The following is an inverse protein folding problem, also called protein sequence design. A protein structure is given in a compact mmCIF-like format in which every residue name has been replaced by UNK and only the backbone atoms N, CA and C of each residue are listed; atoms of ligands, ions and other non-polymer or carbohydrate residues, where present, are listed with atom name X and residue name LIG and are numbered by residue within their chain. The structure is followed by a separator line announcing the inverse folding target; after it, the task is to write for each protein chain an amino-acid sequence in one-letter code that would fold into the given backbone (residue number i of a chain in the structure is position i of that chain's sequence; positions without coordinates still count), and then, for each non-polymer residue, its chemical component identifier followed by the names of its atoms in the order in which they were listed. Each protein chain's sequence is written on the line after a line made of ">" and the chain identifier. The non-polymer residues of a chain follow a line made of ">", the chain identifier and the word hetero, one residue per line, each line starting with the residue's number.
data_IF_084257562081
#
_entry.id   IF_084257562081
#
_cell.length_a   1.000
_cell.length_b   1.000
_cell.length_c   1.000
_cell.angle_alpha   90.00
_cell.angle_beta   90.00
_cell.angle_gamma   90.00
#
_symmetry.space_group_name_H-M   'P 1'
#
loop_
_entity.id
_entity.type
_entity.pdbx_description
1 polymer ?
#
# COMPACT_ATOMS: atom_id res chain seq x y z
N UNK A 1 -47.82 -29.39 -5.03
CA UNK A 1 -47.54 -28.97 -4.19
C UNK A 1 -47.71 -27.18 -4.50
N UNK A 2 -48.04 -26.89 -3.91
CA UNK A 2 -49.11 -25.47 -4.24
C UNK A 2 -48.30 -24.64 -3.13
N UNK A 3 -48.40 -22.93 -3.77
CA UNK A 3 -47.83 -21.62 -3.53
C UNK A 3 -48.41 -21.22 -2.70
N UNK A 4 -48.02 -20.31 -1.67
CA UNK A 4 -48.91 -19.49 -1.06
C UNK A 4 -49.27 -18.03 -1.51
N UNK A 5 -50.27 -17.49 -0.93
CA UNK A 5 -50.72 -16.48 -1.12
C UNK A 5 -49.82 -15.23 -0.19
N UNK A 6 -49.92 -13.75 -0.38
CA UNK A 6 -49.33 -12.79 0.40
C UNK A 6 -50.46 -12.15 1.46
N UNK A 7 -49.73 -12.45 2.90
CA UNK A 7 -50.79 -11.33 3.72
C UNK A 7 -49.37 -9.83 3.77
N UNK A 8 -50.72 -9.48 2.92
CA UNK A 8 -50.41 -7.62 3.68
C UNK A 8 -50.90 -7.53 4.49
N UNK A 9 -50.37 -6.63 5.43
CA UNK A 9 -50.89 -5.55 6.60
C UNK A 9 -49.83 -4.84 6.88
N UNK A 10 -49.96 -3.65 6.10
CA UNK A 10 -50.25 -2.17 6.91
C UNK A 10 -50.59 -2.06 7.99
N UNK A 11 -50.09 -1.71 9.27
CA UNK A 11 -50.06 -0.96 10.30
C UNK A 11 -49.53 -0.14 11.10
N UNK A 12 -49.67 1.28 10.56
CA UNK A 12 -48.90 2.34 11.49
C UNK A 12 -49.13 2.10 12.96
N UNK A 13 -48.12 2.52 13.51
CA UNK A 13 -48.43 3.02 14.59
C UNK A 13 -47.43 4.44 15.06
N UNK A 14 -47.61 5.70 14.59
CA UNK A 14 -46.88 6.52 14.87
C UNK A 14 -46.51 7.10 16.93
N UNK A 15 -45.44 6.75 17.15
CA UNK A 15 -45.07 6.86 18.93
C UNK A 15 -44.07 7.99 18.49
N UNK A 16 -44.53 9.66 18.46
CA UNK A 16 -43.74 10.48 18.39
C UNK A 16 -43.00 11.04 19.94
N UNK A 17 -41.96 10.36 19.90
CA UNK A 17 -40.78 10.93 21.03
C UNK A 17 -40.07 12.27 20.43
N UNK A 18 -40.01 13.12 21.16
CA UNK A 18 -38.97 14.39 21.17
C UNK A 18 -37.56 13.61 21.32
N UNK A 19 -37.22 13.26 20.42
CA UNK A 19 -35.68 12.50 19.68
C UNK A 19 -35.05 13.55 20.03
N UNK A 20 -33.99 14.33 21.20
CA UNK A 20 -32.63 14.73 21.05
C UNK A 20 -31.80 14.71 20.40
N UNK A 21 -31.25 15.80 19.54
CA UNK A 21 -30.93 15.69 18.16
C UNK A 21 -29.43 15.35 18.18
N UNK A 22 -29.88 13.99 18.23
CA UNK A 22 -28.11 13.31 18.32
C UNK A 22 -27.40 13.40 17.10
N UNK A 23 -26.09 13.73 16.89
CA UNK A 23 -25.51 14.30 15.75
C UNK A 23 -25.19 13.27 14.47
N UNK A 24 -26.11 13.42 13.67
CA UNK A 24 -26.70 12.07 12.56
C UNK A 24 -25.11 11.82 11.84
N UNK A 25 -24.71 10.97 12.36
CA UNK A 25 -23.90 10.24 11.79
C UNK A 25 -24.51 9.63 10.01
N UNK A 26 -23.28 11.05 9.16
CA UNK A 26 -23.04 10.81 7.97
C UNK A 26 -23.22 9.37 7.29
N UNK A 27 -24.02 8.63 7.19
CA UNK A 27 -24.03 7.26 6.57
C UNK A 27 -22.88 7.28 5.41
N UNK A 28 -21.54 6.53 5.75
CA UNK A 28 -20.56 5.92 5.39
C UNK A 28 -21.35 5.58 3.53
N UNK A 29 -21.37 6.08 2.65
CA UNK A 29 -21.65 5.88 1.23
C UNK A 29 -21.07 4.83 0.78
N UNK A 30 -22.38 3.80 0.62
CA UNK A 30 -21.88 2.34 0.21
C UNK A 30 -21.36 2.17 -1.19
N UNK A 31 -20.46 2.84 -1.71
CA UNK A 31 -20.07 2.91 -3.39
C UNK A 31 -20.38 1.16 -3.79
N UNK A 32 -21.10 0.57 -3.85
CA UNK A 32 -21.12 -0.73 -4.68
C UNK A 32 -21.02 -0.51 -6.56
N UNK A 33 -19.08 0.06 -6.50
CA UNK A 33 -18.72 0.51 -7.58
C UNK A 33 -18.45 -0.80 -8.52
N UNK A 34 -19.28 -1.47 -9.29
CA UNK A 34 -19.25 -2.21 -10.21
C UNK A 34 -18.27 -1.53 -11.38
N UNK A 35 -16.75 -1.82 -11.29
CA UNK A 35 -16.14 -1.79 -12.69
C UNK A 35 -16.09 -2.72 -13.86
N UNK A 36 -16.04 -2.23 -14.68
CA UNK A 36 -15.47 -3.33 -16.06
C UNK A 36 -14.21 -3.17 -16.05
N UNK A 37 -13.24 -4.82 -15.97
CA UNK A 37 -12.14 -4.56 -16.41
C UNK A 37 -11.69 -5.37 -17.49
N UNK A 38 -10.98 -5.24 -18.83
CA UNK A 38 -10.82 -5.76 -19.73
C UNK A 38 -9.56 -6.89 -19.59
N UNK A 39 -8.17 -6.61 -19.09
CA UNK A 39 -7.00 -6.92 -18.52
C UNK A 39 -6.86 -7.03 -16.99
N UNK A 40 -6.35 -8.09 -16.45
CA UNK A 40 -6.23 -8.43 -15.13
C UNK A 40 -5.20 -7.45 -14.57
N UNK A 41 -4.26 -6.60 -15.31
CA UNK A 41 -3.50 -5.44 -14.72
C UNK A 41 -3.98 -4.20 -14.41
N UNK A 42 -5.48 -4.08 -14.52
CA UNK A 42 -6.55 -2.97 -14.87
C UNK A 42 -7.13 -3.38 -13.55
N UNK A 43 -7.60 -4.67 -13.05
CA UNK A 43 -8.19 -4.94 -12.04
C UNK A 43 -7.71 -4.12 -10.59
N UNK A 44 -7.96 -3.53 -9.88
CA UNK A 44 -8.16 -2.77 -8.67
C UNK A 44 -7.85 -3.78 -7.69
N UNK A 45 -8.23 -5.11 -8.14
CA UNK A 45 -7.80 -5.66 -6.69
C UNK A 45 -6.31 -6.51 -7.53
N UNK A 46 -5.39 -6.34 -6.43
CA UNK A 46 -3.69 -6.46 -6.76
C UNK A 46 -3.54 -7.89 -7.02
N UNK A 47 -4.29 -8.80 -6.86
CA UNK A 47 -4.63 -10.17 -6.69
C UNK A 47 -5.22 -10.95 -8.23
N UNK A 48 -5.67 -10.22 -8.59
CA UNK A 48 -6.50 -10.47 -9.78
C UNK A 48 -5.74 -11.39 -10.85
N UNK A 49 -6.24 -12.69 -11.28
CA UNK A 49 -5.53 -13.40 -11.86
C UNK A 49 -6.50 -13.94 -12.83
N UNK A 50 -7.56 -13.53 -13.31
CA UNK A 50 -8.42 -13.35 -14.10
C UNK A 50 -7.69 -12.35 -15.26
N UNK A 51 -7.89 -13.85 -16.45
CA UNK A 51 -7.38 -13.26 -17.50
C UNK A 51 -7.84 -12.81 -19.11
N UNK A 52 -9.34 -12.93 -18.59
CA UNK A 52 -10.25 -12.33 -19.20
C UNK A 52 -11.04 -11.11 -18.91
N UNK A 53 -11.98 -10.66 -19.67
CA UNK A 53 -12.91 -9.22 -19.33
C UNK A 53 -13.68 -9.89 -18.39
N UNK A 54 -13.63 -9.39 -16.90
CA UNK A 54 -14.51 -9.45 -16.05
C UNK A 54 -15.12 -8.22 -15.15
N UNK A 55 -15.91 -8.24 -14.18
CA UNK A 55 -16.24 -7.36 -13.50
C UNK A 55 -15.51 -7.21 -12.17
N UNK A 56 -14.88 -5.90 -11.51
CA UNK A 56 -14.81 -5.88 -10.01
C UNK A 56 -15.80 -5.67 -9.18
N UNK A 57 -16.34 -6.02 -8.09
CA UNK A 57 -17.31 -5.85 -7.41
C UNK A 57 -16.92 -5.42 -6.50
N UNK A 58 -16.28 -3.70 -6.34
CA UNK A 58 -15.60 -3.58 -4.42
C UNK A 58 -16.88 -3.32 -3.86
N UNK A 59 -17.03 -4.12 -3.05
CA UNK A 59 -18.10 -3.61 -1.52
C UNK A 59 -17.32 -3.05 -0.73
N UNK A 60 -15.84 -2.63 -0.42
CA UNK A 60 -15.30 -2.11 0.59
C UNK A 60 -16.19 -0.63 1.04
N UNK A 61 -16.77 -0.76 2.14
CA UNK A 61 -17.14 0.32 2.15
C UNK A 61 -15.76 1.55 3.25
N UNK A 62 -15.43 2.07 2.11
CA UNK A 62 -14.36 3.73 2.44
C UNK A 62 -14.44 4.03 3.73
N UNK A 63 -13.86 4.49 4.42
CA UNK A 63 -14.49 5.43 5.17
C UNK A 63 -13.87 6.81 5.21
N UNK A 64 -14.13 8.03 5.55
CA UNK A 64 -13.50 9.37 5.14
C UNK A 64 -11.70 9.25 5.45
N UNK A 65 -11.08 10.31 4.98
CA UNK A 65 -10.21 10.17 5.33
C UNK A 65 -9.96 11.36 6.65
N UNK A 66 -9.32 10.67 7.28
CA UNK A 66 -8.38 11.17 8.61
C UNK A 66 -7.80 12.85 8.45
N UNK A 67 -8.34 13.45 9.53
CA UNK A 67 -7.82 14.77 10.17
C UNK A 67 -6.48 14.71 10.19
N UNK A 68 -5.73 15.40 8.83
CA UNK A 68 -4.48 15.69 8.66
C UNK A 68 -3.67 14.60 7.84
N UNK A 69 -4.44 13.76 7.28
CA UNK A 69 -3.80 12.62 6.13
C UNK A 69 -4.22 13.46 5.00
N UNK A 70 -3.03 13.51 4.40
CA UNK A 70 -3.37 13.81 2.64
C UNK A 70 -3.94 12.78 1.73
N UNK A 71 -4.92 13.64 1.16
CA UNK A 71 -5.75 12.95 0.25
C UNK A 71 -4.89 13.09 -1.11
N UNK A 72 -4.61 11.86 -1.81
CA UNK A 72 -4.03 11.75 -3.24
C UNK A 72 -4.70 11.45 -4.17
N UNK A 73 -4.34 11.58 -5.59
CA UNK A 73 -5.53 10.53 -6.24
C UNK A 73 -4.43 9.83 -7.49
N UNK A 74 -5.07 8.68 -7.83
CA UNK A 74 -4.37 7.75 -8.14
C UNK A 74 -4.96 7.32 -9.56
N UNK A 75 -4.17 7.06 -10.73
CA UNK A 75 -4.75 6.58 -12.05
C UNK A 75 -4.15 5.75 -12.39
N UNK A 76 -4.60 4.77 -13.24
CA UNK A 76 -4.30 3.90 -14.30
C UNK A 76 -2.98 4.77 -15.11
N UNK A 77 -2.04 4.08 -15.70
CA UNK A 77 -1.18 4.34 -16.56
C UNK A 77 -1.79 4.33 -18.14
N UNK A 78 -1.73 5.51 -18.92
CA UNK A 78 -2.52 5.00 -20.13
C UNK A 78 -2.01 3.99 -21.27
N UNK A 79 -2.66 3.18 -22.02
CA UNK A 79 -1.73 2.24 -22.44
C UNK A 79 -0.55 2.54 -23.46
N UNK A 80 -0.60 4.03 -23.71
CA UNK A 80 0.36 4.42 -24.94
C UNK A 80 1.62 5.03 -24.35
N UNK A 81 1.38 5.30 -22.90
CA UNK A 81 2.59 5.73 -22.33
C UNK A 81 2.71 5.17 -20.72
N UNK A 82 2.82 4.08 -20.61
CA UNK A 82 2.72 2.83 -19.43
C UNK A 82 4.11 2.56 -19.65
N UNK A 83 4.87 2.80 -18.54
CA UNK A 83 6.09 2.28 -18.17
C UNK A 83 6.32 1.36 -17.55
N UNK A 84 5.22 0.52 -17.16
CA UNK A 84 5.02 -1.02 -16.71
C UNK A 84 4.47 -1.72 -17.40
N UNK A 85 4.29 -2.16 -18.61
CA UNK A 85 3.59 -2.68 -18.96
C UNK A 85 3.45 -4.32 -18.58
N UNK A 86 2.49 -4.75 -18.30
CA UNK A 86 1.95 -6.35 -17.74
C UNK A 86 1.74 -6.16 -16.40
N UNK A 87 2.28 -4.51 -15.80
CA UNK A 87 2.64 -4.65 -14.12
C UNK A 87 1.14 -3.77 -13.64
N UNK A 88 0.46 -4.28 -12.42
CA UNK A 88 -1.09 -3.83 -12.36
C UNK A 88 -0.38 -2.66 -11.03
N UNK A 89 0.06 -1.46 -11.80
CA UNK A 89 0.77 -0.47 -11.33
C UNK A 89 0.30 1.01 -11.56
N UNK A 90 -0.29 1.51 -10.20
CA UNK A 90 -0.72 2.66 -10.58
C UNK A 90 -0.16 4.20 -10.83
N UNK A 91 -0.85 5.07 -10.88
CA UNK A 91 0.23 6.38 -11.14
C UNK A 91 -0.23 7.35 -9.78
N UNK A 92 0.44 8.36 -8.96
CA UNK A 92 -0.06 9.18 -8.61
C UNK A 92 -0.29 10.42 -9.61
N UNK A 93 -1.64 11.04 -9.46
CA UNK A 93 -1.94 11.58 -10.50
C UNK A 93 -1.68 13.33 -9.85
N UNK A 94 -1.91 13.55 -8.94
CA UNK A 94 -1.91 14.84 -7.98
C UNK A 94 -0.48 15.21 -7.36
N UNK A 95 -0.21 15.90 -7.54
CA UNK A 95 1.22 17.21 -7.29
C UNK A 95 0.89 16.76 -5.38
N UNK A 96 1.47 15.91 -4.25
CA UNK A 96 1.53 16.02 -3.07
C UNK A 96 2.43 17.33 -2.66
N UNK A 97 1.12 17.67 -1.47
CA UNK A 97 1.31 18.92 -1.04
C UNK A 97 3.03 19.14 -0.30
N UNK A 98 3.27 17.81 0.15
CA UNK A 98 4.77 18.08 0.69
C UNK A 98 5.68 16.60 0.29
N UNK A 99 7.05 16.93 -0.28
CA UNK A 99 7.45 15.60 -1.25
C UNK A 99 7.01 14.02 -0.27
N UNK A 100 6.72 13.09 -0.86
CA UNK A 100 6.68 11.74 -0.29
C UNK A 100 7.80 11.21 -0.35
N UNK A 101 7.99 10.73 1.51
CA UNK A 101 8.80 10.03 2.26
C UNK A 101 8.23 8.77 2.37
N UNK A 102 9.29 7.75 3.00
CA UNK A 102 8.77 6.07 3.58
C UNK A 102 8.18 6.37 4.47
N UNK A 103 6.93 5.42 4.31
CA UNK A 103 6.17 5.02 5.87
C UNK A 103 5.14 6.02 5.81
N UNK A 104 4.89 7.37 5.12
CA UNK A 104 3.50 8.17 5.30
C UNK A 104 2.10 7.37 4.91
N UNK A 105 1.21 8.21 5.68
CA UNK A 105 0.07 7.97 5.48
C UNK A 105 -0.62 8.48 4.53
N UNK A 106 -1.26 8.04 3.45
CA UNK A 106 -1.94 9.01 2.47
C UNK A 106 -3.59 8.03 2.23
N UNK A 107 -4.40 8.92 2.14
CA UNK A 107 -5.59 9.09 1.84
C UNK A 107 -5.81 8.69 0.05
N UNK A 108 -6.44 7.27 -0.06
CA UNK A 108 -6.81 6.90 -1.84
C UNK A 108 -8.30 6.52 -1.65
N UNK A 109 -9.25 6.73 -2.71
CA UNK A 109 -10.68 7.01 -2.68
C UNK A 109 -11.04 5.76 -2.91
N UNK A 110 -9.98 4.83 -3.79
CA UNK A 110 -10.58 3.37 -3.86
C UNK A 110 -9.56 2.45 -3.36
N UNK A 111 -8.82 2.83 -1.96
CA UNK A 111 -8.39 1.92 -0.89
C UNK A 111 -8.22 2.43 0.01
N UNK A 112 -8.94 3.81 0.59
CA UNK A 112 -8.95 3.98 2.06
C UNK A 112 -7.46 4.92 2.55
N UNK A 113 -6.99 4.77 3.79
CA UNK A 113 -5.63 5.55 4.17
C UNK A 113 -5.19 4.03 3.89
N UNK A 114 -4.03 3.81 3.94
CA UNK A 114 -2.55 3.54 3.44
C UNK A 114 -1.56 3.79 3.46
N UNK A 115 -0.48 3.26 4.19
CA UNK A 115 0.66 3.75 4.25
C UNK A 115 1.60 3.42 3.49
N UNK A 116 2.37 4.18 2.62
CA UNK A 116 3.22 3.87 1.51
C UNK A 116 4.08 3.58 2.27
N UNK A 117 5.03 2.26 1.56
CA UNK A 117 6.61 2.71 1.88
C UNK A 117 7.04 1.75 0.48
N UNK A 118 8.61 2.77 0.48
CA UNK A 118 9.40 2.77 -0.77
C UNK A 118 9.83 1.38 -0.86
N UNK A 119 9.49 1.07 -2.53
CA UNK A 119 10.31 -0.86 -2.59
C UNK A 119 10.74 -1.03 -3.74
N UNK A 120 11.89 -2.07 -3.56
CA UNK A 120 12.48 -2.40 -4.62
C UNK A 120 11.84 -3.78 -5.65
N UNK A 121 11.26 -3.10 -7.03
CA UNK A 121 10.62 -4.02 -7.56
C UNK A 121 11.18 -5.24 -8.35
N UNK A 122 11.86 -5.82 -7.65
CA UNK A 122 12.42 -7.44 -8.54
C UNK A 122 13.16 -6.90 -9.31
N UNK A 123 14.19 -5.55 -9.27
CA UNK A 123 15.29 -5.17 -10.30
C UNK A 123 14.21 -4.33 -11.46
N UNK A 124 12.98 -4.45 -11.67
CA UNK A 124 12.45 -3.29 -12.55
C UNK A 124 12.76 -1.93 -12.02
N UNK A 125 13.71 -1.00 -12.74
CA UNK A 125 13.84 0.08 -12.47
C UNK A 125 13.66 0.93 -13.69
N UNK A 126 12.96 2.13 -13.10
CA UNK A 126 12.43 2.88 -14.79
C UNK A 126 12.78 4.56 -14.36
N UNK A 127 13.78 5.24 -15.65
CA UNK A 127 14.13 6.35 -15.30
C UNK A 127 13.25 7.09 -14.64
N UNK A 128 13.30 8.20 -13.62
CA UNK A 128 12.06 9.26 -13.47
C UNK A 128 11.30 8.79 -12.34
N UNK A 129 10.81 7.28 -12.10
CA UNK A 129 10.03 6.92 -11.69
C UNK A 129 10.20 6.08 -10.02
N UNK A 130 9.97 6.25 -9.14
CA UNK A 130 10.57 5.38 -7.65
C UNK A 130 8.76 4.44 -6.95
N UNK A 131 9.33 3.60 -7.24
CA UNK A 131 8.06 2.19 -6.80
C UNK A 131 8.20 2.43 -5.59
N UNK A 132 6.42 2.49 -4.92
CA UNK A 132 6.21 2.36 -3.48
C UNK A 132 5.24 1.10 -3.46
N UNK A 133 4.63 0.76 -2.42
CA UNK A 133 3.84 -0.08 -1.95
C UNK A 133 2.52 0.40 -1.32
N UNK A 134 1.36 0.77 -1.27
CA UNK A 134 0.16 1.17 -0.29
C UNK A 134 -0.02 -0.13 0.26
N UNK A 135 0.26 -0.20 2.15
CA UNK A 135 -0.21 -1.22 2.89
C UNK A 135 -1.66 -0.87 3.79
N UNK A 136 -2.09 -1.68 4.34
CA UNK A 136 -3.56 -1.21 4.62
C UNK A 136 -2.62 -1.40 6.40
N UNK A 137 -3.58 -1.22 7.17
CA UNK A 137 -3.51 -1.44 8.76
C UNK A 137 -3.01 -2.69 9.12
N UNK A 138 -3.03 -3.60 8.78
CA UNK A 138 -2.61 -5.10 8.75
C UNK A 138 -0.82 -5.35 8.02
N UNK A 139 -0.62 -3.88 7.46
CA UNK A 139 0.45 -3.86 6.83
C UNK A 139 0.27 -5.16 5.58
N UNK A 140 -0.71 -5.81 4.56
CA UNK A 140 -0.65 -6.22 3.86
C UNK A 140 -0.51 -5.29 2.40
N UNK A 141 0.15 -5.31 1.62
CA UNK A 141 -0.21 -4.70 0.67
C UNK A 141 -1.32 -4.68 -0.74
N UNK A 142 -2.00 -3.44 -0.57
CA UNK A 142 -3.37 -3.70 -1.10
C UNK A 142 -3.00 -2.88 -2.95
N UNK A 143 -2.15 -2.19 -2.56
CA UNK A 143 -1.73 -1.46 -4.40
C UNK A 143 -0.27 -1.61 -4.25
N UNK A 144 0.30 -1.30 -5.39
CA UNK A 144 1.41 -1.15 -6.08
C UNK A 144 0.79 0.11 -6.88
N UNK A 145 2.21 1.36 -6.41
CA UNK A 145 2.16 2.70 -6.70
C UNK A 145 3.67 3.25 -7.83
N UNK A 146 3.54 3.61 -8.76
CA UNK A 146 4.58 4.36 -8.89
C UNK A 146 4.47 5.90 -8.80
N UNK A 147 5.80 6.80 -8.15
CA UNK A 147 5.72 8.26 -8.20
C UNK A 147 6.73 8.56 -8.89
N UNK A 148 6.64 9.83 -9.41
CA UNK A 148 7.51 10.81 -10.21
C UNK A 148 8.74 11.10 -8.94
N UNK A 149 9.73 10.95 -9.62
CA UNK A 149 11.40 11.09 -8.80
C UNK A 149 10.97 12.85 -7.77
N UNK A 150 11.08 13.36 -8.44
CA UNK A 150 10.69 14.58 -8.42
C UNK A 150 9.64 15.10 -6.77
N UNK A 151 8.65 14.18 -6.82
CA UNK A 151 7.96 14.31 -5.89
C UNK A 151 8.35 13.82 -4.47
N UNK A 152 9.03 12.55 -4.57
CA UNK A 152 10.04 12.13 -3.72
C UNK A 152 11.34 12.70 -2.75
N UNK A 153 11.16 12.36 -1.16
CA UNK A 153 12.89 12.80 -0.72
C UNK A 153 13.45 11.96 -1.31
N UNK A 154 14.67 12.60 -1.67
CA UNK A 154 15.32 11.48 -2.40
C UNK A 154 16.48 10.89 -1.20
N UNK A 155 16.28 9.48 -1.44
CA UNK A 155 16.82 8.71 -0.37
C UNK A 155 18.46 8.86 -0.47
N UNK A 156 18.67 9.48 1.39
CA UNK A 156 20.01 9.40 1.19
C UNK A 156 21.03 8.05 0.79
N UNK A 157 21.92 8.49 0.12
CA UNK A 157 22.90 7.60 -0.85
C UNK A 157 23.72 7.08 0.35
N UNK A 158 23.28 5.94 0.95
CA UNK A 158 23.68 5.61 2.51
C UNK A 158 25.31 5.29 2.25
N UNK A 159 25.88 5.71 2.81
CA UNK A 159 27.66 5.88 2.90
C UNK A 159 28.05 4.63 2.09
N UNK A 160 28.74 4.96 0.90
CA UNK A 160 29.69 4.22 -0.18
C UNK A 160 30.69 3.39 0.89
N UNK A 161 29.80 2.45 1.46
CA UNK A 161 31.43 1.64 2.30
C UNK A 161 31.68 0.72 1.63
N UNK A 162 31.72 0.78 0.50
CA UNK A 162 32.68 -0.08 -0.33
C UNK A 162 33.99 0.92 -0.60
N UNK A 163 34.24 2.33 -0.18
CA UNK A 163 35.95 2.49 -0.56
C UNK A 163 36.40 2.60 0.44
N UNK A 164 35.42 2.74 1.79
CA UNK A 164 36.70 2.74 3.64
C UNK A 164 37.13 1.86 4.17
N UNK A 165 37.22 0.56 3.13
CA UNK A 165 37.89 -0.96 4.04
C UNK A 165 38.98 -1.25 3.19
N UNK A 166 39.68 -0.18 2.87
CA UNK A 166 40.98 -0.30 2.60
C UNK A 166 42.15 0.35 3.35
N UNK A 167 41.54 1.60 4.30
CA UNK A 167 42.69 2.00 4.81
C UNK A 167 42.73 1.71 6.31
N UNK A 168 42.22 0.31 6.40
CA UNK A 168 42.65 0.23 8.00
C UNK A 168 43.82 -0.67 7.93
N UNK A 169 44.43 -0.24 8.10
CA UNK A 169 46.22 -1.35 8.04
C UNK A 169 45.78 -2.57 8.81
N UNK A 170 45.91 -3.97 8.67
CA UNK A 170 45.77 -4.67 8.99
C UNK A 170 46.82 -4.64 10.43
N UNK A 171 45.94 -4.46 11.18
CA UNK A 171 46.67 -4.39 13.11
C UNK A 171 47.02 -6.11 13.03
N UNK A 172 48.55 -6.55 12.27
CA UNK A 172 49.00 -7.66 13.12
C UNK A 172 48.42 -7.60 14.49
N UNK A 173 48.12 -8.78 15.14
CA UNK A 173 47.90 -9.36 16.23
C UNK A 173 49.68 -10.16 16.31
N UNK A 174 50.40 -9.15 17.12
CA UNK A 174 51.52 -9.39 17.50
C UNK A 174 50.85 -10.49 18.61
N UNK A 175 50.55 -12.03 18.45
CA UNK A 175 50.27 -12.60 20.08
C UNK A 175 51.77 -12.87 20.56
N UNK A 176 51.67 -12.49 21.68
CA UNK A 176 52.92 -12.65 22.45
C UNK A 176 53.47 -14.70 22.55
N UNK A 177 54.78 -14.97 21.82
CA UNK A 177 55.11 -16.02 22.55
C UNK A 177 55.10 -16.34 23.72
N UNK A 178 54.64 -17.03 24.51
CA UNK A 178 55.28 -18.38 25.09
C UNK A 178 54.42 -19.16 26.24
N UNK A 179 55.28 -20.51 25.96
CA UNK A 179 55.27 -21.56 26.98
C UNK A 179 54.80 -22.14 28.38
N UNK A 180 53.80 -23.22 28.23
CA UNK A 180 53.86 -23.91 29.49
C UNK A 180 52.64 -25.09 29.76
N UNK A 181 53.04 -26.00 28.90
CA UNK A 181 53.70 -27.30 29.60
C UNK A 181 52.66 -27.63 30.85
N UNK A 182 51.68 -28.36 30.56
CA UNK A 182 51.74 -29.97 31.75
C UNK A 182 50.28 -30.69 31.45
N UNK A 183 50.58 -31.57 31.53
CA UNK A 183 49.72 -32.69 31.34
C UNK A 183 50.36 -33.39 33.12
N UNK A 184 49.27 -33.83 33.69
CA UNK A 184 48.95 -35.31 33.45
C UNK A 184 48.06 -36.11 34.30
N UNK A 185 47.21 -36.89 33.63
CA UNK A 185 46.68 -38.44 34.14
C UNK A 185 46.16 -37.99 35.98
N UNK A 186 44.85 -38.04 35.65
CA UNK A 186 43.96 -39.39 37.04
C UNK A 186 42.71 -38.85 36.94
N UNK A 187 41.55 -39.32 36.76
CA UNK A 187 41.29 -40.53 37.04
C UNK A 187 39.98 -41.37 36.33
#
# INVERSE_FOLDING_TARGET
>A
MALPPPFYQYLNNHILFPSSKSPSLTMSSQFNRITSVDEKWQCPNLMCTVSLPHQDINAMVIPPPPVGVATLEIARFAPTNNAFVGHNIWCITTVPPQPLENRIRVFFRHYGTVTIRARKFGGLQVPGWVMFEGLDDDNYTVISLAITQSWTVPRPKGPIMGFLRMLLPHRRSLGPHRYLQWDPLHR
#
